data_IF_677634827070
#
_entry.id   IF_677634827070
#
_cell.length_a   1.000
_cell.length_b   1.000
_cell.length_c   1.000
_cell.angle_alpha   90.00
_cell.angle_beta   90.00
_cell.angle_gamma   90.00
#
_symmetry.space_group_name_H-M   'P 1'
#
loop_
_entity.id
_entity.type
_entity.pdbx_description
1 polymer ?
#
# COMPACT_ATOMS: atom_id res chain seq x y z
N UNK A 1 -23.04 38.23 -14.50
CA UNK A 1 -23.44 37.24 -13.46
C UNK A 1 -22.97 35.59 -13.96
N UNK A 2 -21.70 35.11 -14.04
CA UNK A 2 -21.42 34.22 -15.00
C UNK A 2 -21.31 32.85 -14.15
N UNK A 3 -22.07 31.96 -14.65
CA UNK A 3 -22.51 30.27 -14.19
C UNK A 3 -21.55 29.49 -14.53
N UNK A 4 -20.31 29.07 -13.57
CA UNK A 4 -19.65 28.28 -14.13
C UNK A 4 -20.21 26.97 -13.98
N UNK A 5 -20.54 26.37 -14.63
CA UNK A 5 -21.10 24.58 -14.66
C UNK A 5 -19.40 23.91 -15.06
N UNK A 6 -19.43 23.27 -13.54
CA UNK A 6 -17.81 22.41 -13.44
C UNK A 6 -18.83 21.35 -14.20
N UNK A 7 -17.76 20.85 -16.05
CA UNK A 7 -17.86 19.57 -16.55
C UNK A 7 -16.94 19.05 -15.81
N UNK A 8 -17.34 18.24 -14.35
CA UNK A 8 -16.30 16.81 -14.39
C UNK A 8 -16.49 16.23 -15.99
N UNK A 9 -15.31 16.53 -16.43
CA UNK A 9 -15.05 15.68 -17.87
C UNK A 9 -14.14 14.61 -16.73
N UNK A 10 -15.42 13.15 -16.79
CA UNK A 10 -14.62 12.21 -16.89
C UNK A 10 -14.27 11.67 -18.41
N UNK A 11 -12.83 12.55 -18.40
CA UNK A 11 -12.38 11.95 -19.68
C UNK A 11 -11.52 9.96 -19.07
N UNK A 12 -12.40 9.53 -19.70
CA UNK A 12 -12.53 7.95 -19.41
C UNK A 12 -11.22 7.59 -19.60
N UNK A 13 -10.38 7.36 -18.84
CA UNK A 13 -9.11 6.76 -18.72
C UNK A 13 -9.27 5.55 -19.61
N UNK A 14 -9.00 5.57 -20.80
CA UNK A 14 -9.12 4.37 -21.61
C UNK A 14 -7.91 3.74 -21.46
N UNK A 15 -8.07 2.65 -20.13
CA UNK A 15 -7.24 1.54 -19.54
C UNK A 15 -7.20 0.89 -20.83
N UNK A 16 -6.37 0.92 -21.73
CA UNK A 16 -6.18 -0.20 -22.82
C UNK A 16 -5.50 -1.47 -22.14
N UNK A 17 -6.05 -2.68 -22.37
CA UNK A 17 -5.24 -3.58 -21.48
C UNK A 17 -3.98 -3.94 -22.57
N UNK A 18 -2.88 -3.95 -21.27
CA UNK A 18 -1.45 -3.78 -22.26
C UNK A 18 -1.26 -5.65 -22.60
N UNK A 19 -1.94 -6.26 -22.19
CA UNK A 19 -1.88 -8.00 -22.64
C UNK A 19 -1.00 -8.90 -21.72
N UNK A 20 0.08 -7.46 -20.89
CA UNK A 20 1.06 -7.79 -19.64
C UNK A 20 0.43 -9.10 -18.98
N UNK A 21 1.38 -9.26 -18.94
CA UNK A 21 1.42 -10.94 -17.29
C UNK A 21 1.83 -9.95 -16.26
N UNK A 22 0.27 -10.38 -15.37
CA UNK A 22 0.68 -9.74 -13.24
C UNK A 22 2.35 -10.61 -13.32
N UNK A 23 2.95 -9.69 -12.49
CA UNK A 23 4.25 -10.16 -12.07
C UNK A 23 4.16 -10.33 -10.84
N UNK A 24 4.75 -11.15 -10.23
CA UNK A 24 5.20 -11.26 -8.71
C UNK A 24 7.15 -11.13 -7.90
N UNK A 25 7.30 -10.96 -7.15
CA UNK A 25 8.37 -11.15 -6.62
C UNK A 25 9.18 -12.72 -6.76
N UNK A 26 10.67 -13.19 -7.45
CA UNK A 26 11.07 -14.41 -7.58
C UNK A 26 10.84 -14.92 -5.85
N UNK A 27 11.84 -13.92 -5.47
CA UNK A 27 11.84 -14.72 -3.94
C UNK A 27 11.20 -13.80 -2.91
N UNK A 28 11.22 -14.28 -1.19
CA UNK A 28 11.15 -12.97 -0.55
C UNK A 28 12.21 -12.01 -0.05
N UNK A 29 12.04 -10.69 -0.61
CA UNK A 29 12.76 -9.84 0.19
C UNK A 29 12.61 -8.99 1.40
N UNK A 30 13.38 -8.99 1.90
CA UNK A 30 13.50 -7.98 3.05
C UNK A 30 14.13 -7.09 4.13
N UNK A 31 13.75 -5.88 4.63
CA UNK A 31 14.52 -4.89 4.88
C UNK A 31 13.45 -4.69 6.27
N UNK A 32 14.70 -3.99 7.08
CA UNK A 32 14.50 -3.18 8.45
C UNK A 32 14.73 -1.88 8.69
N UNK A 33 14.05 -1.38 9.42
CA UNK A 33 14.67 0.74 8.95
C UNK A 33 13.54 0.92 10.31
N UNK A 34 14.20 2.24 10.68
CA UNK A 34 13.32 3.36 11.59
C UNK A 34 12.20 3.57 10.69
N UNK A 35 11.13 4.24 11.27
CA UNK A 35 9.93 5.13 11.11
C UNK A 35 10.55 6.25 10.66
N UNK A 36 10.24 7.23 10.07
CA UNK A 36 10.45 8.72 9.70
C UNK A 36 9.73 9.05 11.15
N UNK A 37 8.47 9.19 11.26
CA UNK A 37 7.52 10.01 12.03
C UNK A 37 7.57 9.03 13.23
N UNK A 38 7.33 7.98 13.69
CA UNK A 38 7.47 7.20 14.71
C UNK A 38 8.93 6.97 15.08
N UNK A 39 9.88 7.37 14.76
CA UNK A 39 10.97 6.63 15.04
C UNK A 39 11.43 5.07 15.58
N UNK A 40 9.89 4.36 15.60
CA UNK A 40 10.13 2.48 16.05
C UNK A 40 11.19 2.08 14.48
N UNK A 41 11.13 0.99 15.50
CA UNK A 41 11.50 -0.07 14.36
C UNK A 41 10.87 -0.93 13.46
N UNK A 42 10.51 -0.79 12.29
CA UNK A 42 9.40 -2.20 11.49
C UNK A 42 10.64 -2.79 10.45
N UNK A 43 10.45 -3.86 10.27
CA UNK A 43 10.82 -5.02 9.20
C UNK A 43 9.84 -5.38 8.56
N UNK A 44 9.98 -4.67 7.16
CA UNK A 44 8.98 -5.22 5.79
C UNK A 44 9.66 -6.07 5.05
N UNK A 45 8.56 -7.30 4.74
CA UNK A 45 8.86 -8.53 4.23
C UNK A 45 8.05 -8.57 2.86
N UNK A 46 8.28 -8.78 1.75
CA UNK A 46 7.84 -8.74 0.56
C UNK A 46 7.97 -10.03 -0.26
N UNK A 47 6.81 -11.20 -0.04
CA UNK A 47 6.64 -12.63 -0.42
C UNK A 47 5.86 -12.38 -1.51
N UNK A 48 6.33 -13.65 -2.53
CA UNK A 48 5.48 -13.49 -3.83
C UNK A 48 4.23 -14.07 -3.79
N UNK A 49 3.19 -13.52 -4.52
CA UNK A 49 1.71 -14.23 -4.50
C UNK A 49 1.05 -14.06 -6.04
N UNK A 50 0.17 -15.37 -5.43
CA UNK A 50 -0.75 -15.92 -6.96
C UNK A 50 -0.76 -14.41 -7.94
N UNK A 51 -1.31 -15.26 -8.55
CA UNK A 51 -2.17 -13.60 -9.82
C UNK A 51 -3.72 -13.76 -9.16
N UNK A 52 -3.68 -12.65 -9.47
CA UNK A 52 -5.10 -11.43 -9.12
C UNK A 52 -4.81 -11.56 -6.85
N UNK A 53 -3.94 -11.45 -6.82
CA UNK A 53 -3.61 -11.71 -5.57
C UNK A 53 -4.00 -9.95 -5.19
N UNK A 54 -3.14 -9.54 -5.86
CA UNK A 54 -2.96 -8.04 -5.87
C UNK A 54 -1.82 -7.41 -4.80
N UNK A 55 -1.76 -6.03 -4.30
CA UNK A 55 -0.63 -5.77 -3.10
C UNK A 55 -1.50 -5.63 -2.13
N UNK A 56 -1.28 -6.92 -0.70
CA UNK A 56 -1.82 -6.41 0.19
C UNK A 56 -0.63 -6.30 1.28
N UNK A 57 -0.90 -6.04 2.42
CA UNK A 57 0.07 -5.88 3.86
C UNK A 57 -0.81 -7.03 5.16
N UNK A 58 0.29 -7.33 5.31
CA UNK A 58 -0.14 -8.24 6.77
C UNK A 58 0.38 -7.63 7.66
N UNK A 59 -0.14 -7.45 9.05
CA UNK A 59 0.18 -6.53 10.48
C UNK A 59 -0.68 -7.31 11.00
N UNK A 60 -0.02 -7.38 12.11
CA UNK A 60 -0.66 -8.38 13.30
C UNK A 60 -1.98 -8.91 13.27
N UNK A 61 -1.61 -10.10 12.15
CA UNK A 61 -2.57 -10.90 11.50
C UNK A 61 -3.48 -9.78 10.84
N UNK A 62 -3.87 -9.36 10.65
CA UNK A 62 -4.67 -8.42 10.01
C UNK A 62 -4.39 -8.21 8.53
N UNK A 63 -4.97 -8.57 7.46
CA UNK A 63 -4.66 -8.24 5.95
C UNK A 63 -5.44 -7.48 5.60
N UNK A 64 -4.80 -5.81 4.76
CA UNK A 64 -5.13 -4.70 4.70
C UNK A 64 -4.40 -4.85 3.08
N UNK A 65 -5.74 -4.64 2.45
CA UNK A 65 -5.26 -4.50 0.64
C UNK A 65 -5.00 -2.92 0.60
N UNK A 66 -4.37 -2.91 -0.29
CA UNK A 66 -3.68 -1.70 -0.67
C UNK A 66 -4.91 -0.96 -1.59
N UNK A 67 -6.01 -1.01 -1.46
CA UNK A 67 -7.17 -0.50 -1.95
C UNK A 67 -7.61 0.95 -1.19
N UNK A 68 -8.24 2.04 -2.30
CA UNK A 68 -9.11 3.20 -1.56
C UNK A 68 -9.69 2.49 -0.44
N UNK A 69 -10.51 1.37 -0.90
CA UNK A 69 -11.57 1.11 0.57
C UNK A 69 -10.67 1.12 1.92
N UNK A 70 -9.76 1.19 1.64
CA UNK A 70 -8.56 0.91 3.38
C UNK A 70 -8.55 2.27 3.45
N UNK A 71 -8.35 3.41 2.30
CA UNK A 71 -7.62 4.68 2.66
C UNK A 71 -8.40 5.42 3.82
N UNK A 72 -7.51 5.95 5.15
CA UNK A 72 -8.10 7.08 5.48
C UNK A 72 -8.17 8.47 4.56
N UNK A 73 -9.32 8.90 5.03
CA UNK A 73 -9.97 10.02 4.39
C UNK A 73 -8.90 11.26 4.75
N UNK A 74 -8.51 11.23 6.03
CA UNK A 74 -7.42 12.65 6.50
C UNK A 74 -6.18 11.90 6.85
N UNK A 75 -5.26 12.57 6.06
CA UNK A 75 -3.73 11.47 6.40
C UNK A 75 -3.30 12.87 5.94
N UNK A 76 -2.53 14.06 7.30
CA UNK A 76 -1.67 14.64 6.62
C UNK A 76 -0.18 14.08 6.32
N UNK A 77 0.26 14.62 5.80
CA UNK A 77 1.85 14.47 5.15
C UNK A 77 2.11 12.59 4.34
N UNK A 78 1.16 11.90 4.71
CA UNK A 78 1.36 10.47 3.83
C UNK A 78 0.02 9.82 3.61
N UNK A 79 -0.05 8.57 2.99
CA UNK A 79 -0.73 7.72 2.66
C UNK A 79 -1.20 6.99 3.83
N UNK A 80 -2.44 6.59 4.06
CA UNK A 80 -2.29 5.37 5.45
C UNK A 80 -3.46 4.45 4.90
N UNK A 81 -3.39 3.34 5.19
CA UNK A 81 -4.01 1.90 5.36
C UNK A 81 -4.66 1.84 6.39
N UNK A 82 -5.93 1.61 6.83
CA UNK A 82 -6.50 0.97 7.92
C UNK A 82 -7.53 0.31 7.80
N UNK A 83 -7.59 -0.93 8.87
CA UNK A 83 -8.53 -2.05 8.62
C UNK A 83 -8.31 -2.93 9.83
N UNK A 84 -9.94 -3.12 10.12
CA UNK A 84 -10.00 -3.97 11.97
C UNK A 84 -8.72 -3.15 13.28
N UNK A 85 -8.92 -2.14 12.89
CA UNK A 85 -8.08 -1.19 14.02
C UNK A 85 -6.84 -1.35 14.05
N UNK A 86 -6.01 -1.97 12.68
CA UNK A 86 -4.60 -2.08 12.44
C UNK A 86 -4.49 -0.94 11.51
N UNK A 87 -3.35 -0.12 11.32
CA UNK A 87 -3.19 0.98 10.66
C UNK A 87 -1.47 0.59 10.77
N UNK A 88 -1.50 1.06 9.13
CA UNK A 88 -0.12 0.98 8.53
C UNK A 88 -0.19 2.74 7.51
N UNK A 89 1.39 3.20 8.38
CA UNK A 89 1.73 4.89 7.44
C UNK A 89 2.26 4.91 6.73
N UNK A 90 2.61 5.27 5.69
CA UNK A 90 3.75 6.07 4.97
C UNK A 90 3.92 4.70 3.72
N UNK A 91 2.43 3.79 3.58
CA UNK A 91 2.74 3.28 2.59
C UNK A 91 3.37 3.57 1.32
N UNK A 92 3.18 5.11 0.79
CA UNK A 92 3.11 5.44 -0.78
C UNK A 92 4.44 5.57 -1.46
N UNK A 93 5.44 5.28 -0.98
CA UNK A 93 7.46 5.11 -1.38
C UNK A 93 7.29 3.77 -1.80
N UNK A 94 6.74 2.84 -0.89
CA UNK A 94 6.88 1.43 -1.20
C UNK A 94 5.85 0.86 -2.46
N UNK A 95 4.66 1.77 -2.30
CA UNK A 95 3.82 1.16 -3.66
C UNK A 95 3.67 1.67 -4.87
N UNK A 96 4.97 2.65 -4.73
CA UNK A 96 5.00 3.28 -6.01
C UNK A 96 7.02 2.56 -6.29
N UNK A 97 7.71 2.39 -5.47
CA UNK A 97 8.85 1.66 -6.05
C UNK A 97 8.41 -0.15 -6.50
N UNK A 98 6.97 -0.33 -5.69
CA UNK A 98 6.64 -1.83 -6.51
C UNK A 98 5.89 -1.72 -7.88
N UNK A 99 5.01 -0.61 -8.05
CA UNK A 99 4.15 0.16 -9.43
C UNK A 99 6.00 0.11 -10.80
N UNK A 100 6.49 0.85 -10.13
CA UNK A 100 8.14 1.03 -11.09
C UNK A 100 8.53 -0.26 -11.67
N UNK A 101 8.60 -1.60 -10.43
CA UNK A 101 9.37 -2.34 -10.66
C UNK A 101 8.26 -3.95 -11.44
N UNK A 102 7.27 -3.01 -11.83
CA UNK A 102 6.11 -3.59 -12.35
C UNK A 102 5.63 -4.97 -11.54
N UNK A 103 5.87 -5.14 -9.95
CA UNK A 103 4.92 -5.90 -9.07
C UNK A 103 4.12 -5.86 -8.71
N UNK A 104 2.85 -6.25 -9.46
CA UNK A 104 1.26 -6.33 -9.38
C UNK A 104 0.93 -7.24 -7.80
N UNK A 105 1.51 -8.56 -7.63
CA UNK A 105 0.53 -9.31 -6.86
C UNK A 105 2.24 -9.67 -5.70
N UNK A 106 1.90 -9.54 -4.64
CA UNK A 106 2.71 -9.70 -3.32
C UNK A 106 1.86 -9.39 -2.04
N UNK A 107 2.67 -10.27 -1.00
CA UNK A 107 2.00 -9.94 -0.01
C UNK A 107 3.72 -9.45 0.89
N UNK A 108 2.78 -8.29 2.08
CA UNK A 108 4.31 -7.26 2.51
C UNK A 108 3.59 -7.62 4.23
N UNK A 109 4.44 -8.46 4.25
CA UNK A 109 4.39 -8.60 5.91
C UNK A 109 5.20 -7.47 6.80
N UNK A 110 4.68 -6.88 7.79
CA UNK A 110 5.39 -5.73 8.79
C UNK A 110 5.42 -6.41 10.04
N UNK A 111 6.57 -6.53 10.89
CA UNK A 111 6.55 -6.58 11.86
C UNK A 111 7.28 -5.25 12.57
N UNK A 112 6.95 -5.01 14.01
CA UNK A 112 7.26 -3.72 14.59
C UNK A 112 8.00 -4.78 15.94
N UNK A 113 8.94 -3.43 16.55
CA UNK A 113 9.40 -4.06 17.85
C UNK A 113 8.57 -4.01 18.92
N UNK A 114 7.26 -3.30 18.79
CA UNK A 114 6.06 -3.15 20.01
C UNK A 114 5.40 -4.12 19.84
N UNK A 115 4.93 -5.17 21.20
CA UNK A 115 3.70 -5.76 20.72
C UNK A 115 2.06 -5.57 21.23
N UNK A 116 2.48 -4.08 21.79
CA UNK A 116 1.25 -3.47 21.62
C UNK A 116 0.24 -2.57 20.97
N UNK A 117 1.13 -2.12 19.83
CA UNK A 117 0.97 -1.34 19.39
C UNK A 117 -0.04 -1.53 17.67
N UNK A 118 -1.15 -0.82 17.58
CA UNK A 118 -2.15 -1.37 16.39
C UNK A 118 -1.61 -0.27 15.31
N UNK A 119 -0.46 0.59 15.50
CA UNK A 119 -0.43 1.14 14.43
C UNK A 119 1.08 1.29 14.12
N UNK A 120 1.85 1.04 12.87
CA UNK A 120 3.05 0.96 12.43
C UNK A 120 3.51 2.02 10.87
N UNK A 121 4.33 2.41 11.17
CA UNK A 121 5.24 3.12 9.65
C UNK A 121 5.82 2.01 8.97
N UNK A 122 5.79 2.31 7.84
CA UNK A 122 6.69 1.13 6.37
C UNK A 122 7.83 2.18 5.61
#
# INVERSE_FOLDING_TARGET
SGAFKSLISSAFVSWKTTGKLQQTVRDSVERTGRGLHSGEISTVKILPAAARFGRRFLFRSTVIAASIDNVVKETPLCTTLSKDGCTIRTVEHLLSALEASGVDNCLIEIAGSGDCQRSIEV
#
